data_IF_435310910990
#
_entry.id   IF_435310910990
#
_cell.length_a   1.000
_cell.length_b   1.000
_cell.length_c   1.000
_cell.angle_alpha   90.00
_cell.angle_beta   90.00
_cell.angle_gamma   90.00
#
_symmetry.space_group_name_H-M   'P 1'
#
loop_
_entity.id
_entity.type
_entity.pdbx_description
1 polymer ?
#
# COMPACT_ATOMS: atom_id res chain seq x y z
N UNK A 1 29.27 5.14 12.87
CA UNK A 1 28.52 4.83 11.89
C UNK A 1 27.01 3.87 11.83
N UNK A 2 26.10 5.35 11.32
CA UNK A 2 24.99 5.04 11.75
C UNK A 2 24.43 4.53 10.58
N UNK A 3 23.43 3.92 10.77
CA UNK A 3 22.86 3.08 9.44
C UNK A 3 21.86 3.12 8.81
N UNK A 4 22.01 4.01 7.75
CA UNK A 4 20.90 4.20 6.73
C UNK A 4 19.11 3.51 6.98
N UNK A 5 18.23 4.05 7.44
CA UNK A 5 17.13 3.51 7.34
C UNK A 5 16.56 3.84 5.92
N UNK A 6 15.98 2.97 4.88
CA UNK A 6 15.66 2.63 3.92
C UNK A 6 13.76 2.45 4.04
N UNK A 7 13.27 3.61 4.45
CA UNK A 7 11.56 3.56 4.02
C UNK A 7 11.89 4.25 2.82
N UNK A 8 11.08 3.27 2.10
CA UNK A 8 9.70 4.11 0.79
C UNK A 8 8.62 4.55 2.05
N UNK A 9 8.69 6.04 2.53
CA UNK A 9 7.70 6.31 3.10
C UNK A 9 8.58 8.02 3.03
N UNK A 10 8.02 8.90 2.26
CA UNK A 10 8.51 10.05 2.39
C UNK A 10 7.31 10.88 3.22
N UNK A 11 8.07 12.13 4.00
CA UNK A 11 7.41 13.76 4.39
C UNK A 11 6.93 13.43 5.52
N UNK A 12 7.71 13.56 6.75
CA UNK A 12 7.80 14.65 7.83
C UNK A 12 7.54 15.86 7.57
N UNK A 13 6.46 16.46 8.19
CA UNK A 13 6.33 17.76 9.45
C UNK A 13 5.23 18.08 10.48
N UNK A 14 5.60 18.59 11.81
CA UNK A 14 4.54 18.75 12.38
C UNK A 14 4.69 20.32 12.76
N UNK A 15 3.29 20.65 13.59
CA UNK A 15 3.56 21.55 14.52
C UNK A 15 1.89 21.50 15.28
N UNK A 16 1.76 21.40 16.49
CA UNK A 16 0.52 21.87 17.47
C UNK A 16 -1.12 21.53 17.23
N UNK A 17 -1.16 21.32 18.08
CA UNK A 17 -2.43 21.99 19.08
C UNK A 17 -3.56 21.22 19.46
N UNK A 18 -3.42 20.95 21.08
CA UNK A 18 -3.85 21.10 22.40
C UNK A 18 -5.49 19.85 22.22
N UNK A 19 -5.91 19.42 22.86
CA UNK A 19 -6.95 18.27 23.46
C UNK A 19 -7.84 19.13 23.74
N UNK A 20 -9.14 18.70 23.57
CA UNK A 20 -10.50 18.87 24.39
C UNK A 20 -11.40 17.32 24.62
N UNK A 21 -11.79 17.14 25.44
CA UNK A 21 -12.95 15.94 25.52
C UNK A 21 -14.30 16.23 25.06
N UNK A 22 -14.94 15.29 25.18
CA UNK A 22 -16.26 15.46 24.78
C UNK A 22 -17.43 13.87 24.47
N UNK A 23 -17.05 13.48 25.68
CA UNK A 23 -18.53 12.51 26.05
C UNK A 23 -19.66 12.17 24.93
N UNK A 24 -20.46 11.39 25.05
CA UNK A 24 -21.32 10.99 25.32
C UNK A 24 -21.76 9.30 24.05
N UNK A 25 -22.42 8.86 24.70
CA UNK A 25 -23.21 7.15 24.62
C UNK A 25 -24.64 7.89 23.76
N UNK A 26 -24.67 6.78 23.21
CA UNK A 26 -25.83 6.56 22.74
C UNK A 26 -26.21 5.08 21.56
N UNK A 27 -27.07 3.91 22.14
CA UNK A 27 -27.12 2.67 21.46
C UNK A 27 -28.33 3.19 20.28
N UNK A 28 -27.65 2.52 19.33
CA UNK A 28 -29.67 2.23 18.52
C UNK A 28 -29.35 0.86 17.57
N UNK A 29 -29.54 0.14 18.14
CA UNK A 29 -30.10 -1.46 17.11
C UNK A 29 -30.40 -0.86 15.62
N UNK A 30 -30.14 -1.31 14.64
CA UNK A 30 -30.02 -1.17 13.03
C UNK A 30 -30.47 -2.35 12.85
N UNK A 31 -31.59 -2.80 12.41
CA UNK A 31 -32.31 -4.69 12.07
C UNK A 31 -31.22 -4.34 10.61
N UNK A 32 -31.11 -6.26 10.25
CA UNK A 32 -30.24 -6.59 9.02
C UNK A 32 -31.46 -6.30 8.17
N UNK A 33 -30.68 -5.79 7.16
CA UNK A 33 -31.62 -5.73 6.06
C UNK A 33 -30.38 -6.44 4.55
N UNK A 34 -30.53 -7.98 4.24
CA UNK A 34 -29.78 -8.21 3.40
C UNK A 34 -30.29 -8.26 1.80
N UNK A 35 -29.22 -6.67 1.42
CA UNK A 35 -29.19 -6.47 0.33
C UNK A 35 -28.41 -7.37 -1.06
N UNK A 36 -29.64 -8.28 -1.23
CA UNK A 36 -28.41 -8.90 -2.40
C UNK A 36 -27.43 -8.38 -3.38
N UNK A 37 -26.02 -8.54 -3.08
CA UNK A 37 -24.97 -8.03 -3.67
C UNK A 37 -24.89 -8.24 -5.07
N UNK A 38 -25.95 -7.90 -6.01
CA UNK A 38 -25.59 -8.78 -7.39
C UNK A 38 -24.20 -8.77 -7.75
N UNK A 39 -23.72 -9.67 -8.14
CA UNK A 39 -22.28 -10.00 -8.48
C UNK A 39 -22.14 -9.37 -9.97
N UNK A 40 -20.77 -8.02 -9.27
CA UNK A 40 -20.67 -7.08 -10.61
C UNK A 40 -19.91 -8.35 -11.65
N UNK A 41 -20.55 -8.55 -12.83
CA UNK A 41 -19.74 -8.77 -14.16
C UNK A 41 -18.97 -7.99 -14.38
N UNK A 42 -17.49 -7.85 -14.62
CA UNK A 42 -16.69 -7.51 -14.92
C UNK A 42 -16.58 -7.28 -16.70
N UNK A 43 -17.47 -6.83 -17.02
CA UNK A 43 -17.81 -6.53 -18.81
C UNK A 43 -16.48 -5.54 -18.91
N UNK A 44 -16.10 -6.26 -19.68
CA UNK A 44 -14.93 -6.10 -20.24
C UNK A 44 -14.45 -4.20 -20.36
N UNK A 45 -13.62 -3.37 -19.14
CA UNK A 45 -13.31 -2.46 -18.84
C UNK A 45 -12.43 -1.84 -19.89
N UNK A 46 -12.40 -1.13 -21.19
CA UNK A 46 -11.42 -0.90 -22.28
C UNK A 46 -10.63 0.09 -21.22
N UNK A 47 -9.36 -0.02 -21.36
CA UNK A 47 -8.15 0.54 -20.38
C UNK A 47 -7.49 1.69 -21.04
N UNK A 48 -8.00 2.62 -20.56
CA UNK A 48 -7.07 3.99 -21.21
C UNK A 48 -6.15 4.61 -20.06
N UNK A 49 -4.86 4.09 -20.39
CA UNK A 49 -3.82 4.26 -19.49
C UNK A 49 -3.86 5.57 -18.35
N UNK A 50 -3.06 5.15 -17.50
CA UNK A 50 -2.97 6.42 -16.10
C UNK A 50 -4.13 6.43 -15.06
N UNK A 51 -4.91 5.68 -15.45
CA UNK A 51 -6.17 5.87 -14.67
C UNK A 51 -6.39 4.75 -13.03
N UNK A 52 -6.11 5.23 -12.34
CA UNK A 52 -6.62 4.57 -10.80
C UNK A 52 -8.04 3.46 -10.68
N UNK A 53 -8.03 2.06 -10.71
CA UNK A 53 -9.18 1.67 -10.66
C UNK A 53 -9.87 2.53 -10.58
N UNK A 54 -11.35 2.44 -11.31
CA UNK A 54 -12.46 3.93 -11.02
C UNK A 54 -12.88 3.56 -9.59
N UNK A 55 -12.81 1.99 -9.00
CA UNK A 55 -13.38 1.94 -7.87
C UNK A 55 -12.34 2.18 -6.70
N UNK A 56 -11.38 2.70 -7.03
CA UNK A 56 -10.32 3.12 -6.08
C UNK A 56 -10.14 4.41 -5.73
N UNK A 57 -9.71 4.76 -4.53
CA UNK A 57 -9.94 6.34 -4.35
C UNK A 57 -8.45 6.90 -3.43
N UNK A 58 -7.80 7.51 -3.42
CA UNK A 58 -6.92 7.75 -2.60
C UNK A 58 -7.24 9.25 -1.24
N UNK A 59 -7.03 8.82 -0.46
CA UNK A 59 -7.46 9.49 0.82
C UNK A 59 -6.32 9.52 1.84
N UNK A 60 -6.69 10.28 2.92
CA UNK A 60 -5.64 10.52 4.03
C UNK A 60 -5.79 9.21 4.45
N UNK A 61 -4.70 8.42 4.92
CA UNK A 61 -4.40 7.03 5.70
C UNK A 61 -4.53 7.47 7.43
N UNK A 62 -5.09 6.62 7.62
CA UNK A 62 -5.31 6.43 9.46
C UNK A 62 -4.06 6.05 9.99
N UNK A 63 -3.02 5.19 9.31
CA UNK A 63 -2.06 4.29 8.80
C UNK A 63 -0.71 5.21 8.77
N UNK A 64 -0.68 5.87 7.82
CA UNK A 64 0.42 6.73 6.83
C UNK A 64 0.10 7.86 6.12
N UNK A 65 -0.10 8.90 6.54
CA UNK A 65 -0.06 9.82 4.68
C UNK A 65 -1.24 9.60 4.01
N UNK A 66 -1.22 9.17 2.71
CA UNK A 66 -1.93 9.25 2.04
C UNK A 66 -2.21 6.84 1.76
N UNK A 67 -3.77 6.85 1.60
CA UNK A 67 -3.65 5.56 1.71
C UNK A 67 -4.82 5.22 0.39
N UNK A 68 -5.03 3.71 -0.22
CA UNK A 68 -5.76 3.50 -1.51
C UNK A 68 -6.90 2.85 -0.63
N UNK A 69 -8.34 3.54 -0.98
CA UNK A 69 -9.82 2.77 -0.57
C UNK A 69 -10.18 2.37 -1.60
N UNK A 70 -10.94 1.38 -1.28
CA UNK A 70 -12.31 0.99 -2.15
C UNK A 70 -13.54 1.66 -1.83
N UNK A 71 -14.07 2.12 -3.05
CA UNK A 71 -15.30 2.82 -3.26
C UNK A 71 -16.32 1.64 -3.15
N UNK A 72 -16.30 0.59 -3.05
CA UNK A 72 -17.33 -0.97 -3.44
C UNK A 72 -16.69 -1.41 -2.58
N UNK A 73 -17.56 -3.06 -2.19
CA UNK A 73 -17.08 -4.27 -1.79
C UNK A 73 -16.05 -4.79 -2.91
N UNK A 74 -14.72 -5.60 -2.63
CA UNK A 74 -14.25 -6.33 -3.12
C UNK A 74 -14.66 -7.61 -2.63
N UNK A 75 -14.76 -8.68 -3.54
CA UNK A 75 -14.74 -10.18 -3.07
C UNK A 75 -13.25 -10.30 -3.13
N UNK A 76 -12.93 -11.24 -1.70
CA UNK A 76 -12.03 -12.50 -2.04
C UNK A 76 -11.66 -13.35 -3.57
N UNK A 77 -10.20 -12.97 -4.10
CA UNK A 77 -9.91 -13.44 -4.82
C UNK A 77 -9.70 -12.49 -6.09
N UNK A 78 -10.64 -11.29 -6.03
CA UNK A 78 -9.90 -10.68 -6.98
C UNK A 78 -9.03 -9.52 -7.23
N UNK A 79 -8.50 -9.41 -8.22
CA UNK A 79 -7.33 -8.54 -8.82
C UNK A 79 -7.73 -7.36 -8.75
N UNK A 80 -7.08 -6.74 -7.90
CA UNK A 80 -7.43 -5.03 -7.90
C UNK A 80 -6.74 -4.39 -8.85
N UNK A 81 -5.41 -4.45 -9.23
CA UNK A 81 -5.43 -3.84 -10.53
C UNK A 81 -4.83 -5.12 -11.12
N UNK A 82 -4.93 -4.45 -13.04
CA UNK A 82 -4.21 -5.48 -14.16
C UNK A 82 -4.12 -4.30 -14.55
N UNK A 83 -2.69 -4.17 -15.11
CA UNK A 83 -2.08 -3.66 -16.21
C UNK A 83 -2.44 -3.99 -17.49
N UNK A 84 -3.13 -2.96 -18.11
CA UNK A 84 -3.29 -3.80 -19.78
C UNK A 84 -2.23 -2.80 -20.74
N UNK A 85 -1.16 -2.48 -20.01
CA UNK A 85 0.12 -2.05 -21.02
C UNK A 85 1.25 -1.72 -20.43
N UNK A 86 2.05 -0.63 -21.29
CA UNK A 86 3.02 -0.16 -20.47
C UNK A 86 2.56 0.56 -19.50
N UNK A 87 2.51 0.55 -18.11
CA UNK A 87 2.84 1.84 -16.87
C UNK A 87 4.12 2.53 -17.46
N UNK A 88 4.15 3.82 -17.59
CA UNK A 88 5.18 4.29 -17.84
C UNK A 88 6.20 4.46 -16.97
N UNK A 89 5.92 3.36 -16.32
CA UNK A 89 7.15 2.90 -14.62
C UNK A 89 8.31 2.38 -15.16
N UNK A 90 9.60 3.37 -15.15
CA UNK A 90 10.79 2.68 -15.10
C UNK A 90 11.19 1.81 -14.49
N UNK A 91 10.34 1.02 -13.97
CA UNK A 91 10.80 -0.09 -13.48
C UNK A 91 11.71 -0.93 -14.10
N UNK A 92 12.79 -1.42 -13.43
CA UNK A 92 13.98 -2.34 -13.72
C UNK A 92 14.51 -3.19 -12.80
N UNK A 93 15.00 -3.97 -12.76
CA UNK A 93 15.16 -5.46 -12.68
C UNK A 93 16.65 -5.21 -12.00
N UNK A 94 17.04 -4.91 -10.86
CA UNK A 94 18.77 -5.14 -10.37
C UNK A 94 18.67 -5.93 -9.31
N UNK A 95 19.89 -6.11 -9.89
CA UNK A 95 20.58 -7.67 -8.49
C UNK A 95 20.85 -6.87 -7.44
N UNK A 96 21.29 -7.32 -6.36
CA UNK A 96 21.53 -6.39 -4.97
C UNK A 96 22.57 -5.96 -5.21
N UNK A 97 23.63 -5.67 -5.70
CA UNK A 97 24.80 -4.97 -5.79
C UNK A 97 24.17 -3.85 -6.52
N UNK A 98 23.67 -3.94 -7.88
CA UNK A 98 23.30 -2.86 -8.67
C UNK A 98 21.89 -2.40 -7.35
N UNK A 99 21.23 -2.73 -6.63
CA UNK A 99 20.21 -1.82 -6.21
C UNK A 99 20.63 -1.27 -5.11
N UNK A 100 22.18 -1.56 -4.47
CA UNK A 100 23.07 -1.00 -3.28
C UNK A 100 23.27 0.21 -4.12
N UNK A 101 23.80 0.22 -5.24
CA UNK A 101 23.89 1.21 -5.92
C UNK A 101 22.93 2.37 -6.24
N UNK A 102 21.85 1.58 -6.51
CA UNK A 102 20.74 2.53 -6.93
C UNK A 102 20.31 3.51 -5.79
N UNK A 103 20.58 2.87 -4.50
CA UNK A 103 19.73 3.02 -3.32
C UNK A 103 20.81 4.45 -2.98
N UNK A 104 21.93 4.70 -2.82
CA UNK A 104 23.09 5.11 -2.49
C UNK A 104 23.08 6.52 -3.61
N UNK A 105 22.68 6.16 -5.12
CA UNK A 105 22.37 7.53 -5.90
C UNK A 105 21.03 8.13 -5.32
N UNK A 106 20.40 7.28 -5.07
CA UNK A 106 18.52 8.26 -4.52
C UNK A 106 18.76 8.87 -3.31
N UNK A 107 19.28 8.37 -2.42
CA UNK A 107 19.91 9.24 -1.35
C UNK A 107 20.88 10.59 -1.48
N UNK A 108 21.85 10.24 -2.13
CA UNK A 108 23.15 11.51 -2.67
C UNK A 108 22.03 12.58 -3.30
N UNK A 109 21.27 11.56 -4.27
CA UNK A 109 20.33 12.60 -5.18
C UNK A 109 18.97 13.16 -4.97
N UNK A 110 18.44 12.97 -3.58
CA UNK A 110 17.60 13.40 -2.84
C UNK A 110 16.23 12.71 -3.37
N UNK A 111 16.18 11.56 -3.85
CA UNK A 111 14.92 10.96 -5.06
C UNK A 111 14.33 9.96 -3.88
N UNK A 112 13.29 9.90 -4.16
CA UNK A 112 12.15 8.80 -3.64
C UNK A 112 12.33 7.60 -4.52
N UNK A 113 12.40 6.29 -3.82
CA UNK A 113 12.16 5.27 -4.60
C UNK A 113 11.17 4.11 -3.97
N UNK A 114 10.36 3.14 -4.98
CA UNK A 114 9.74 2.09 -4.74
C UNK A 114 10.47 1.14 -5.24
N UNK A 115 10.56 -0.01 -3.81
CA UNK A 115 11.47 -1.48 -4.37
C UNK A 115 10.09 -2.63 -3.83
N UNK A 116 10.88 -4.09 -4.19
CA UNK A 116 10.44 -5.18 -3.54
C UNK A 116 11.21 -6.08 -4.39
N UNK A 117 11.81 -6.90 -3.15
CA UNK A 117 12.81 -7.96 -3.57
C UNK A 117 11.64 -9.43 -3.97
N UNK A 118 12.51 -10.03 -4.93
CA UNK A 118 12.34 -10.44 -6.12
C UNK A 118 12.10 -12.07 -5.01
N UNK A 119 13.55 -12.15 -4.11
CA UNK A 119 13.71 -13.60 -3.73
C UNK A 119 14.96 -14.32 -4.14
N UNK A 120 15.60 -13.88 -5.05
CA UNK A 120 16.19 -14.60 -6.03
C UNK A 120 17.84 -13.73 -6.32
N UNK A 121 17.87 -12.81 -5.43
CA UNK A 121 19.06 -12.02 -5.55
C UNK A 121 18.57 -10.97 -6.24
N UNK A 122 17.69 -10.67 -6.14
CA UNK A 122 17.21 -9.06 -7.45
C UNK A 122 15.66 -8.27 -6.52
N UNK A 123 15.87 -7.72 -7.38
CA UNK A 123 14.82 -6.06 -6.68
C UNK A 123 14.40 -6.00 -7.66
N UNK A 124 12.75 -5.25 -8.29
CA UNK A 124 12.21 -4.60 -8.57
C UNK A 124 12.00 -3.47 -7.91
N UNK A 125 12.85 -2.05 -8.76
CA UNK A 125 12.51 -1.03 -8.40
C UNK A 125 12.46 0.18 -9.49
N UNK A 126 12.45 1.39 -8.92
CA UNK A 126 11.71 2.92 -9.66
C UNK A 126 11.97 3.72 -9.00
N UNK A 127 12.15 4.71 -9.42
CA UNK A 127 11.98 6.42 -8.23
C UNK A 127 10.75 6.36 -8.52
N UNK A 128 10.14 6.79 -7.19
CA UNK A 128 9.20 7.38 -6.99
C UNK A 128 8.38 8.44 -7.84
N UNK A 129 7.35 8.07 -8.39
CA UNK A 129 6.14 9.38 -8.91
C UNK A 129 5.03 8.89 -8.46
N UNK A 130 4.63 9.42 -7.38
CA UNK A 130 3.01 8.50 -7.16
C UNK A 130 1.53 9.43 -7.40
N UNK A 131 2.40 10.40 -8.63
CA UNK A 131 1.46 11.25 -9.51
C UNK A 131 1.09 10.66 -10.67
N UNK A 132 2.27 10.26 -11.08
CA UNK A 132 1.79 8.86 -12.44
C UNK A 132 1.49 7.38 -11.92
N UNK A 133 2.13 7.07 -10.72
CA UNK A 133 1.84 5.84 -10.18
C UNK A 133 0.81 6.14 -8.66
N UNK A 134 -0.32 6.21 -9.08
CA UNK A 134 -1.18 6.34 -7.76
C UNK A 134 -1.18 5.12 -7.06
N UNK A 135 -0.86 3.79 -8.01
CA UNK A 135 -0.73 2.60 -7.05
C UNK A 135 0.03 2.54 -5.60
N UNK A 136 1.31 3.50 -5.81
CA UNK A 136 1.80 3.30 -5.17
C UNK A 136 1.84 3.94 -3.78
N UNK A 137 0.55 4.55 -3.55
CA UNK A 137 -0.10 5.01 -2.32
C UNK A 137 -0.60 3.53 -1.46
N UNK A 138 -0.37 2.25 -1.50
CA UNK A 138 -0.72 1.35 -0.80
C UNK A 138 0.04 1.09 0.20
N UNK A 139 -0.43 1.37 1.35
CA UNK A 139 -0.31 0.94 3.01
C UNK A 139 0.24 -0.57 3.51
N UNK A 140 1.11 -0.50 4.48
CA UNK A 140 1.80 -1.80 5.16
C UNK A 140 0.55 -2.06 6.03
N UNK A 141 -0.20 -3.40 6.28
CA UNK A 141 -0.77 -4.06 7.46
C UNK A 141 -0.53 -5.45 7.89
N UNK A 142 -0.26 -5.47 9.22
CA UNK A 142 -0.04 -7.39 9.86
C UNK A 142 -1.47 -7.89 9.79
N UNK A 143 -2.26 -7.58 9.43
CA UNK A 143 -3.49 -8.09 9.09
C UNK A 143 -3.86 -7.45 7.68
N UNK A 144 -3.00 -8.16 6.76
CA UNK A 144 -3.31 -7.56 4.94
C UNK A 144 -4.65 -7.87 4.84
N UNK A 145 -5.34 -6.95 3.57
CA UNK A 145 -6.42 -7.76 3.11
C UNK A 145 -5.92 -7.88 1.46
N UNK A 146 -4.88 -7.53 0.81
CA UNK A 146 -4.55 -7.88 -0.41
C UNK A 146 -2.82 -8.40 0.06
N UNK A 147 -2.28 -8.72 -1.53
CA UNK A 147 -1.43 -9.77 -0.99
C UNK A 147 -0.36 -8.51 -2.14
N UNK A 148 0.95 -9.00 -2.31
CA UNK A 148 1.67 -8.54 -3.21
C UNK A 148 1.17 -7.69 -4.63
N UNK A 149 0.83 -8.77 -5.32
CA UNK A 149 -0.49 -8.24 -6.97
C UNK A 149 -1.11 -7.80 -6.76
N UNK A 150 -1.36 -7.27 -5.18
CA UNK A 150 -3.05 -6.69 -4.98
C UNK A 150 -4.17 -7.41 -5.30
N UNK A 151 -3.98 -8.55 -5.27
CA UNK A 151 -5.14 -9.62 -5.02
C UNK A 151 -5.83 -9.58 -3.77
N UNK A 152 -7.40 -9.57 -3.64
CA UNK A 152 -8.16 -9.49 -2.46
C UNK A 152 -7.74 -11.07 -1.34
N UNK A 153 -6.98 -10.71 -0.55
CA UNK A 153 -6.69 -11.68 0.22
C UNK A 153 -8.34 -12.13 1.33
N UNK A 154 -9.52 -11.49 0.56
CA UNK A 154 -10.80 -11.43 1.99
C UNK A 154 -11.52 -10.45 1.25
N UNK A 155 -12.93 -11.10 1.42
CA UNK A 155 -13.79 -10.23 1.37
C UNK A 155 -13.60 -8.64 1.82
N UNK A 156 -13.68 -7.30 1.24
CA UNK A 156 -13.00 -6.02 1.52
C UNK A 156 -14.38 -5.42 1.16
N UNK A 157 -14.64 -4.35 2.64
CA UNK A 157 -16.37 -3.57 2.23
C UNK A 157 -15.80 -2.35 1.35
N UNK A 158 -17.02 -1.91 1.16
CA UNK A 158 -16.55 -0.37 0.36
C UNK A 158 -15.82 0.62 1.81
N UNK A 159 -15.43 1.53 1.42
CA UNK A 159 -14.04 2.27 2.45
C UNK A 159 -13.17 1.67 3.05
N UNK A 160 -12.61 0.09 2.57
CA UNK A 160 -11.53 -0.29 4.01
C UNK A 160 -10.33 -0.27 2.62
N UNK A 161 -9.48 0.54 3.57
CA UNK A 161 -7.81 0.94 3.03
C UNK A 161 -7.61 -0.51 2.82
N UNK A 162 -6.70 -0.49 1.56
CA UNK A 162 -6.09 -1.81 0.89
C UNK A 162 -4.80 -1.78 1.36
N UNK A 163 -4.28 -2.44 2.05
CA UNK A 163 -3.28 -2.73 2.77
C UNK A 163 -2.56 -4.18 2.07
N UNK A 164 -0.86 -3.90 2.53
CA UNK A 164 -0.88 -4.94 1.97
C UNK A 164 0.77 -5.87 3.61
N UNK A 165 1.00 -7.02 3.63
CA UNK A 165 2.32 -7.27 4.34
C UNK A 165 3.62 -6.94 3.81
N UNK A 166 3.98 -5.80 4.15
CA UNK A 166 5.57 -5.52 3.73
C UNK A 166 6.73 -6.53 3.75
N UNK A 167 6.62 -7.44 4.90
CA UNK A 167 7.31 -8.63 5.19
C UNK A 167 7.93 -9.75 3.94
N UNK A 168 6.90 -9.59 3.03
CA UNK A 168 6.91 -10.70 2.25
C UNK A 168 7.34 -10.13 0.98
N UNK A 169 7.99 -9.20 0.81
CA UNK A 169 8.80 -8.53 0.00
C UNK A 169 9.52 -7.48 -0.65
N UNK A 170 10.30 -7.61 1.31
CA UNK A 170 11.27 -7.13 1.97
C UNK A 170 12.40 -7.99 2.05
N UNK A 171 13.39 -7.32 2.28
CA UNK A 171 14.82 -8.53 2.54
C UNK A 171 15.05 -8.60 4.14
N UNK A 172 15.46 -9.58 4.62
CA UNK A 172 15.43 -10.15 5.70
C UNK A 172 16.26 -8.66 6.57
N UNK A 173 17.08 -7.85 6.26
CA UNK A 173 18.00 -6.48 6.77
C UNK A 173 16.93 -5.61 6.73
N UNK A 174 16.24 -5.28 6.03
CA UNK A 174 14.86 -4.23 5.88
C UNK A 174 13.94 -4.28 6.95
N UNK A 175 14.16 -3.36 7.58
CA UNK A 175 12.96 -2.99 8.59
C UNK A 175 12.11 -1.80 8.81
N UNK A 176 11.35 -1.54 8.99
CA UNK A 176 10.07 -0.29 9.77
C UNK A 176 9.56 -0.71 10.91
N UNK A 177 9.29 0.51 11.49
CA UNK A 177 8.04 0.60 12.99
C UNK A 177 6.65 0.47 11.65
N UNK A 178 6.09 0.31 12.79
CA UNK A 178 4.72 -0.13 11.95
C UNK A 178 3.70 0.39 13.28
N UNK A 179 2.36 1.26 12.63
CA UNK A 179 1.01 1.73 13.39
C UNK A 179 -0.11 1.27 12.56
N UNK A 180 -0.21 0.10 12.04
CA UNK A 180 -1.29 0.05 11.01
C UNK A 180 -2.52 -0.28 12.36
N UNK A 181 -2.26 -0.44 13.31
CA UNK A 181 -3.34 -0.39 14.09
C UNK A 181 -4.31 -1.76 13.69
N UNK A 182 -3.76 -2.87 13.92
CA UNK A 182 -4.25 -4.47 13.50
C UNK A 182 -3.91 -4.73 14.95
N UNK A 183 -4.74 -5.95 15.05
CA UNK A 183 -4.82 -6.31 16.85
C UNK A 183 -3.73 -6.75 17.13
N UNK A 184 -3.34 -7.80 16.08
CA UNK A 184 -1.65 -8.27 16.14
C UNK A 184 -0.71 -7.61 15.79
N UNK A 185 -0.50 -6.03 15.77
CA UNK A 185 0.37 -5.30 15.25
C UNK A 185 1.80 -5.87 15.45
N UNK A 186 2.96 -6.32 14.78
CA UNK A 186 4.28 -6.47 14.93
C UNK A 186 5.37 -5.67 15.68
N UNK A 187 4.66 -4.11 15.62
CA UNK A 187 5.33 -2.87 16.22
C UNK A 187 6.47 -2.90 15.20
N UNK A 188 6.95 -3.86 14.37
CA UNK A 188 8.11 -3.80 14.23
C UNK A 188 8.15 -4.53 12.76
N UNK A 189 8.12 -4.33 11.47
CA UNK A 189 8.10 -5.25 10.62
C UNK A 189 9.35 -5.65 9.81
N UNK A 190 9.49 -6.78 9.69
CA UNK A 190 10.84 -7.25 8.87
C UNK A 190 10.71 -7.81 8.03
N UNK A 191 11.55 -7.90 6.69
CA UNK A 191 11.79 -8.62 5.68
C UNK A 191 11.80 -9.85 5.79
N UNK A 192 11.44 -11.13 4.94
CA UNK A 192 11.99 -12.25 5.02
C UNK A 192 11.95 -13.05 3.94
N UNK A 193 12.35 -12.05 2.88
CA UNK A 193 13.45 -12.53 1.51
C UNK A 193 14.50 -12.72 1.59
#
# INVERSE_FOLDING_TARGET
MEKAVSVGAPAVNGRGGVAQDGNAAHVAQATRRTTEIKQIKFDTIKVMALVINPYIEIKDSPIQGKGLFTKVPIKKGTAIWVSKGEEPYDEKIYTDEEFETFQKWCIENGKEWDAVANGDGTHTAAISDREKHPGNYGNHSCDPNTDKNRVALRDIMAGEELTADYAQFSTEDWEMKCNCGAENCKGIVRGIL
#
